data_IF_366725622916
#
_entry.id   IF_366725622916
#
_cell.length_a   1.000
_cell.length_b   1.000
_cell.length_c   1.000
_cell.angle_alpha   90.00
_cell.angle_beta   90.00
_cell.angle_gamma   90.00
#
_symmetry.space_group_name_H-M   'P 1'
#
loop_
_entity.id
_entity.type
_entity.pdbx_description
1 polymer ?
#
# COMPACT_ATOMS: atom_id res chain seq x y z
N UNK A 1 48.72 8.45 -57.57
CA UNK A 1 48.85 9.38 -58.73
C UNK A 1 48.53 10.94 -58.00
N UNK A 2 49.35 11.80 -58.33
CA UNK A 2 48.55 13.24 -57.46
C UNK A 2 47.28 13.67 -57.14
N UNK A 3 46.63 12.91 -58.31
CA UNK A 3 44.88 12.97 -57.79
C UNK A 3 44.46 12.29 -56.63
N UNK A 4 45.26 11.23 -56.39
CA UNK A 4 44.64 10.21 -55.44
C UNK A 4 45.41 11.23 -54.35
N UNK A 5 46.09 11.55 -54.17
CA UNK A 5 46.28 12.65 -52.36
C UNK A 5 45.92 13.86 -52.44
N UNK A 6 45.67 14.41 -53.61
CA UNK A 6 44.23 15.48 -53.70
C UNK A 6 43.15 14.97 -52.96
N UNK A 7 42.62 14.25 -53.72
CA UNK A 7 41.63 13.25 -52.90
C UNK A 7 41.34 12.59 -51.55
N UNK A 8 42.58 12.46 -51.21
CA UNK A 8 42.58 11.86 -50.01
C UNK A 8 42.90 13.23 -48.83
N UNK A 9 43.76 14.17 -49.40
CA UNK A 9 43.43 15.78 -48.41
C UNK A 9 42.07 16.39 -48.51
N UNK A 10 41.47 16.47 -49.43
CA UNK A 10 40.29 17.09 -49.03
C UNK A 10 39.16 15.88 -48.82
N UNK A 11 39.45 14.74 -48.46
CA UNK A 11 38.30 14.01 -47.85
C UNK A 11 38.52 14.25 -46.38
N UNK A 12 40.67 14.20 -45.97
CA UNK A 12 41.00 14.57 -44.59
C UNK A 12 39.99 15.59 -44.20
N UNK A 13 40.59 16.83 -45.07
CA UNK A 13 39.89 18.41 -44.75
C UNK A 13 38.09 18.16 -44.23
N UNK A 14 37.45 17.58 -45.46
CA UNK A 14 36.14 17.40 -44.92
C UNK A 14 35.66 16.68 -44.09
N UNK A 15 36.40 15.60 -43.12
CA UNK A 15 36.28 15.04 -42.33
C UNK A 15 36.41 15.14 -41.04
N UNK A 16 37.87 16.46 -40.95
CA UNK A 16 37.93 17.53 -39.92
C UNK A 16 36.80 18.56 -39.77
N UNK A 17 36.52 19.34 -40.71
CA UNK A 17 35.59 20.21 -40.80
C UNK A 17 33.99 19.24 -40.01
N UNK A 18 33.40 18.56 -40.21
CA UNK A 18 32.62 17.82 -39.67
C UNK A 18 32.54 17.52 -38.46
N UNK A 19 34.03 16.97 -37.77
CA UNK A 19 34.32 16.92 -36.47
C UNK A 19 34.17 18.08 -35.63
N UNK A 20 34.89 18.97 -36.40
CA UNK A 20 34.76 20.49 -35.53
C UNK A 20 33.36 20.93 -35.43
N UNK A 21 32.38 20.84 -36.25
CA UNK A 21 31.19 21.13 -36.42
C UNK A 21 30.55 20.12 -35.30
N UNK A 22 30.82 18.94 -35.65
CA UNK A 22 29.67 17.62 -34.87
C UNK A 22 30.44 19.01 -33.05
N UNK A 23 31.49 18.85 -32.82
CA UNK A 23 31.84 19.53 -31.56
C UNK A 23 31.07 21.01 -31.04
N UNK A 24 31.06 21.93 -32.15
CA UNK A 24 30.37 22.86 -31.63
C UNK A 24 28.79 22.56 -31.22
N UNK A 25 28.27 21.45 -32.18
CA UNK A 25 26.87 21.19 -31.83
C UNK A 25 26.90 21.01 -30.96
N UNK A 26 27.34 19.64 -30.02
CA UNK A 26 27.38 19.53 -28.48
C UNK A 26 27.64 20.73 -27.38
N UNK A 27 28.66 21.46 -28.14
CA UNK A 27 28.32 22.71 -26.94
C UNK A 27 27.86 23.63 -27.22
N UNK A 28 26.78 23.70 -28.28
CA UNK A 28 25.98 24.64 -28.00
C UNK A 28 24.50 23.86 -27.18
N UNK A 29 24.09 22.50 -27.87
CA UNK A 29 23.59 22.14 -26.67
C UNK A 29 23.78 21.96 -25.61
N UNK A 30 25.32 21.65 -24.81
CA UNK A 30 25.31 21.71 -23.25
C UNK A 30 24.81 23.22 -22.56
N UNK A 31 25.02 24.46 -23.25
CA UNK A 31 24.29 25.62 -23.01
C UNK A 31 22.37 26.00 -22.69
N UNK A 32 22.06 24.56 -22.69
CA UNK A 32 20.48 24.27 -22.57
C UNK A 32 20.62 23.17 -21.36
N UNK A 33 20.32 23.48 -20.13
CA UNK A 33 20.00 22.11 -19.26
C UNK A 33 18.74 21.65 -19.75
N UNK A 34 18.52 20.93 -19.82
CA UNK A 34 16.91 20.28 -19.71
C UNK A 34 16.79 19.02 -19.02
N UNK A 35 15.40 18.33 -18.17
CA UNK A 35 14.91 17.44 -17.77
C UNK A 35 15.31 16.15 -18.06
N UNK A 36 15.83 15.62 -17.83
CA UNK A 36 15.93 14.49 -18.29
C UNK A 36 14.89 13.33 -18.25
N UNK A 37 13.35 13.79 -17.25
CA UNK A 37 12.10 12.86 -16.99
C UNK A 37 11.13 14.15 -16.77
N UNK A 38 9.90 13.51 -17.07
CA UNK A 38 8.84 14.32 -16.24
C UNK A 38 8.35 14.38 -14.85
N UNK A 39 8.85 15.72 -14.31
CA UNK A 39 8.83 15.60 -12.56
C UNK A 39 8.32 17.16 -12.08
N UNK A 40 8.67 17.30 -11.17
CA UNK A 40 8.44 18.02 -10.28
C UNK A 40 10.21 19.21 -9.93
N UNK A 41 10.23 19.91 -10.87
CA UNK A 41 11.38 20.99 -9.80
C UNK A 41 11.15 21.44 -8.67
N UNK A 42 12.14 20.92 -7.77
CA UNK A 42 12.20 21.91 -6.28
C UNK A 42 12.61 23.48 -6.31
N UNK A 43 12.55 23.80 -4.98
CA UNK A 43 12.87 25.43 -4.99
C UNK A 43 14.31 25.50 -5.60
N UNK A 44 14.89 26.40 -6.52
CA UNK A 44 16.51 26.87 -6.71
C UNK A 44 17.10 28.12 -5.82
N UNK A 45 17.91 28.65 -5.75
CA UNK A 45 18.26 29.92 -5.22
C UNK A 45 19.15 30.62 -6.12
N UNK A 46 19.27 29.93 -7.15
CA UNK A 46 20.30 30.60 -8.75
C UNK A 46 18.94 31.50 -9.11
N UNK A 47 20.05 32.59 -9.36
CA UNK A 47 19.53 34.20 -9.83
C UNK A 47 20.45 34.09 -11.34
N UNK A 48 19.46 35.07 -12.21
CA UNK A 48 20.27 35.72 -13.82
C UNK A 48 21.27 36.18 -13.51
N UNK A 49 22.34 35.94 -14.40
CA UNK A 49 23.65 36.34 -14.67
C UNK A 49 24.62 35.65 -13.46
N UNK A 50 24.09 34.43 -12.03
CA UNK A 50 25.18 34.24 -11.43
C UNK A 50 26.16 32.96 -12.22
N UNK A 51 27.29 33.16 -11.68
CA UNK A 51 28.33 32.51 -12.22
C UNK A 51 28.07 30.84 -11.52
N UNK A 52 27.68 29.95 -12.35
CA UNK A 52 27.82 28.56 -12.07
C UNK A 52 29.25 27.78 -12.87
N UNK A 53 29.31 26.76 -12.01
CA UNK A 53 30.30 25.55 -12.05
C UNK A 53 29.87 24.36 -12.66
N UNK A 54 30.29 23.21 -12.77
CA UNK A 54 29.97 21.67 -13.26
C UNK A 54 29.19 21.06 -11.64
N UNK A 55 29.74 21.64 -10.68
CA UNK A 55 29.47 21.27 -9.23
C UNK A 55 28.31 21.98 -8.54
N UNK A 56 27.75 23.04 -9.38
CA UNK A 56 27.17 23.42 -9.10
C UNK A 56 25.48 22.80 -9.19
N UNK A 57 24.95 22.29 -8.10
CA UNK A 57 23.45 22.00 -7.99
C UNK A 57 22.60 23.08 -8.45
N UNK A 58 21.83 23.00 -9.59
CA UNK A 58 20.58 23.73 -10.37
C UNK A 58 19.26 24.15 -9.38
N UNK A 59 18.77 22.54 -9.28
CA UNK A 59 17.75 22.23 -8.77
C UNK A 59 17.61 21.08 -8.36
N UNK A 60 16.60 20.49 -7.90
CA UNK A 60 15.98 18.91 -7.74
C UNK A 60 14.99 18.71 -8.80
N UNK A 61 14.82 17.55 -9.17
CA UNK A 61 13.92 17.05 -10.04
C UNK A 61 13.27 15.69 -9.47
N UNK A 62 11.76 15.95 -8.96
CA UNK A 62 11.73 14.19 -8.40
C UNK A 62 10.23 14.41 -9.70
N UNK A 63 10.61 12.86 -9.73
CA UNK A 63 8.82 11.93 -9.61
C UNK A 63 8.30 11.18 -8.63
N UNK A 64 6.90 12.70 -8.70
CA UNK A 64 6.66 12.27 -7.23
C UNK A 64 4.84 11.24 -8.08
N UNK A 65 5.08 10.26 -9.39
CA UNK A 65 3.74 9.93 -9.60
C UNK A 65 3.93 8.59 -9.07
N UNK A 66 4.54 8.18 -8.39
CA UNK A 66 4.54 6.99 -7.68
C UNK A 66 5.52 7.35 -6.60
N UNK A 67 5.17 7.03 -5.17
CA UNK A 67 5.90 7.28 -3.92
C UNK A 67 6.80 5.56 -3.47
N UNK A 68 7.59 5.68 -3.48
CA UNK A 68 8.47 4.31 -2.13
C UNK A 68 8.33 4.69 -1.17
N UNK A 69 7.97 3.64 -0.30
CA UNK A 69 7.94 3.57 1.32
C UNK A 69 8.64 2.53 1.65
N UNK A 70 9.42 2.92 2.63
CA UNK A 70 10.49 1.71 2.92
C UNK A 70 9.94 1.57 4.69
N UNK A 71 9.95 0.08 4.98
CA UNK A 71 9.33 0.33 6.13
C UNK A 71 9.89 -1.39 6.66
N UNK A 72 10.05 -1.89 7.77
CA UNK A 72 10.60 -2.89 8.61
C UNK A 72 9.32 -3.70 9.32
N UNK A 73 9.42 -5.44 8.76
CA UNK A 73 8.45 -6.10 9.36
C UNK A 73 9.25 -7.05 10.21
N UNK A 74 8.78 -7.29 11.41
CA UNK A 74 9.06 -8.60 12.05
C UNK A 74 9.57 -10.36 11.17
N UNK A 75 10.44 -10.74 11.41
CA UNK A 75 11.25 -12.20 11.20
C UNK A 75 10.10 -12.71 10.88
N UNK A 76 9.32 -13.32 11.90
CA UNK A 76 8.19 -14.01 12.13
C UNK A 76 7.07 -13.73 10.95
N UNK A 77 6.92 -12.49 10.58
CA UNK A 77 5.67 -12.53 9.39
C UNK A 77 6.23 -13.13 7.73
N UNK A 78 7.65 -13.49 7.81
CA UNK A 78 8.32 -13.95 6.25
C UNK A 78 7.60 -14.98 5.61
N UNK A 79 7.12 -15.60 6.30
CA UNK A 79 6.06 -17.12 5.30
C UNK A 79 4.60 -16.60 5.06
N UNK A 80 4.54 -15.41 5.51
CA UNK A 80 3.07 -14.47 4.90
C UNK A 80 3.24 -13.49 4.56
N UNK A 81 4.61 -13.09 3.94
CA UNK A 81 4.72 -11.64 2.96
C UNK A 81 4.94 -12.42 1.89
N UNK A 82 3.99 -11.81 0.75
CA UNK A 82 4.15 -12.09 -0.62
C UNK A 82 4.38 -10.45 -1.38
N UNK A 83 4.94 -10.48 -2.44
CA UNK A 83 5.27 -8.95 -3.27
C UNK A 83 4.13 -9.20 -4.15
N UNK A 84 3.43 -8.07 -4.51
CA UNK A 84 1.93 -7.44 -4.94
C UNK A 84 0.57 -7.89 -3.77
N UNK A 85 1.30 -7.75 -2.50
CA UNK A 85 0.83 -7.94 -1.48
C UNK A 85 -0.09 -6.30 -0.83
N UNK A 86 -1.58 -6.17 -0.62
CA UNK A 86 -1.21 -5.11 -0.51
C UNK A 86 -0.66 -4.50 1.09
N UNK A 87 -1.03 -2.94 1.17
CA UNK A 87 -0.51 -1.92 2.00
C UNK A 87 -1.90 -0.93 2.10
N UNK A 88 -1.76 -0.52 3.12
CA UNK A 88 -2.29 0.68 3.71
C UNK A 88 -1.59 1.72 4.29
N UNK A 89 -1.99 2.54 3.74
CA UNK A 89 -1.19 4.08 4.59
C UNK A 89 -1.65 5.46 4.90
N UNK A 90 -2.04 5.56 5.97
CA UNK A 90 -2.27 6.79 6.37
C UNK A 90 -1.06 7.91 6.86
N UNK A 91 -1.54 9.28 6.82
CA UNK A 91 -0.76 10.29 7.06
C UNK A 91 -1.42 11.22 8.31
N UNK A 92 -0.98 11.54 9.12
CA UNK A 92 -1.44 12.83 10.09
C UNK A 92 -1.47 14.45 9.13
N UNK A 93 -0.77 14.30 8.40
CA UNK A 93 -0.85 15.61 6.90
C UNK A 93 -2.50 15.21 6.58
N UNK A 94 -3.31 14.40 6.11
CA UNK A 94 -4.04 14.10 5.57
C UNK A 94 -5.28 12.79 6.03
N UNK A 95 -6.32 13.44 7.77
CA UNK A 95 -6.89 12.90 8.26
C UNK A 95 -7.92 12.54 7.63
N UNK A 96 -8.10 11.18 8.05
CA UNK A 96 -9.74 10.36 7.44
C UNK A 96 -8.68 9.76 5.77
N UNK A 97 -8.27 9.54 5.52
CA UNK A 97 -7.60 9.34 4.01
C UNK A 97 -6.37 8.02 4.32
N UNK A 98 -6.98 7.31 3.40
CA UNK A 98 -6.54 6.27 3.40
C UNK A 98 -5.88 5.60 1.72
N UNK A 99 -4.27 5.79 2.04
CA UNK A 99 -3.58 5.63 0.46
C UNK A 99 -3.22 4.04 0.62
N UNK A 100 -3.36 3.91 -0.79
CA UNK A 100 -3.47 2.41 -0.88
C UNK A 100 -2.29 1.71 -2.20
N UNK A 101 -1.33 1.31 -1.58
CA UNK A 101 -0.41 0.54 -2.50
C UNK A 101 -0.02 -0.84 -2.17
N UNK A 102 1.15 -1.17 -2.51
CA UNK A 102 1.69 -2.67 -2.91
C UNK A 102 3.09 -2.84 -2.81
N UNK A 103 2.97 -4.10 -2.03
CA UNK A 103 4.44 -4.54 -1.89
C UNK A 103 5.10 -4.77 -2.92
N UNK A 104 6.48 -3.48 -3.27
CA UNK A 104 7.03 -3.91 -4.90
C UNK A 104 8.19 -4.64 -4.33
N UNK A 105 8.94 -4.31 -3.51
CA UNK A 105 10.24 -5.34 -2.94
C UNK A 105 10.27 -5.92 -1.39
N UNK A 106 11.35 -7.23 -1.31
CA UNK A 106 10.73 -7.81 -0.17
C UNK A 106 12.55 -8.00 -0.10
N UNK A 107 13.39 -7.73 0.91
CA UNK A 107 14.59 -7.35 1.25
C UNK A 107 14.79 -9.12 1.41
N UNK A 108 16.14 -9.38 1.10
CA UNK A 108 16.39 -11.29 0.98
C UNK A 108 17.55 -11.54 2.79
N UNK A 109 17.46 -10.52 3.01
CA UNK A 109 18.55 -10.55 4.32
C UNK A 109 17.15 -10.11 5.49
N UNK A 110 17.38 -10.70 6.55
CA UNK A 110 17.02 -10.05 7.95
C UNK A 110 18.41 -9.30 8.83
N UNK A 111 17.69 -7.81 9.27
CA UNK A 111 18.59 -7.73 10.36
C UNK A 111 18.72 -8.43 11.53
N UNK A 112 20.27 -8.61 11.72
CA UNK A 112 20.37 -9.42 12.97
C UNK A 112 20.38 -9.10 14.33
N UNK A 113 20.28 -7.20 14.40
CA UNK A 113 20.02 -6.50 15.51
C UNK A 113 18.80 -6.53 15.59
N UNK A 114 17.83 -5.84 14.93
CA UNK A 114 16.30 -5.89 15.06
C UNK A 114 15.36 -6.92 14.91
N UNK A 115 16.14 -7.86 14.15
CA UNK A 115 15.03 -9.13 14.13
C UNK A 115 14.10 -8.77 12.76
N UNK A 116 14.39 -7.47 11.89
CA UNK A 116 13.45 -7.29 11.16
C UNK A 116 13.80 -7.56 9.62
N UNK A 117 12.77 -7.69 9.07
CA UNK A 117 12.85 -7.51 7.30
C UNK A 117 12.50 -6.31 6.68
N UNK A 118 13.25 -5.82 6.05
CA UNK A 118 13.06 -4.43 5.24
C UNK A 118 11.98 -4.62 3.64
N UNK A 119 10.93 -4.25 3.77
CA UNK A 119 10.18 -3.88 2.68
C UNK A 119 10.31 -2.64 2.19
N UNK A 120 9.57 -2.42 0.34
CA UNK A 120 9.63 -1.51 0.19
C UNK A 120 7.87 -1.84 -0.68
N UNK A 121 7.36 -0.63 -0.19
CA UNK A 121 5.85 -0.80 -0.69
C UNK A 121 6.08 0.65 -2.46
N UNK A 122 4.82 0.29 -3.07
CA UNK A 122 4.53 1.32 -4.13
C UNK A 122 3.14 1.82 -3.92
N UNK A 123 3.13 3.32 -3.94
CA UNK A 123 2.02 3.79 -3.78
C UNK A 123 1.63 4.80 -4.96
N UNK A 124 0.64 4.51 -5.82
CA UNK A 124 -0.08 5.81 -6.63
C UNK A 124 -0.17 7.16 -6.18
N UNK A 125 0.26 8.09 -7.07
CA UNK A 125 0.16 9.50 -6.43
C UNK A 125 -0.45 10.42 -7.13
N UNK A 126 -1.08 10.24 -7.98
CA UNK A 126 -1.58 10.88 -9.21
C UNK A 126 -2.44 12.26 -8.89
N UNK A 127 -2.64 12.23 -7.67
CA UNK A 127 -3.00 14.13 -7.07
C UNK A 127 -1.78 14.77 -6.60
N UNK A 128 0.04 13.78 -5.94
CA UNK A 128 0.38 14.47 -5.81
C UNK A 128 0.47 15.16 -4.35
N UNK A 129 -0.44 14.50 -3.62
CA UNK A 129 -0.75 14.14 -2.30
C UNK A 129 0.66 13.91 -1.64
N UNK A 130 0.84 12.98 -1.35
CA UNK A 130 2.09 12.46 -0.98
C UNK A 130 3.49 13.37 -1.24
N UNK A 131 3.93 13.59 -0.32
CA UNK A 131 5.62 14.60 -1.15
C UNK A 131 7.01 13.01 -0.29
N UNK A 132 7.75 13.44 -1.42
CA UNK A 132 9.26 12.89 -0.59
C UNK A 132 9.33 13.24 1.05
N UNK A 133 10.02 12.17 2.42
CA UNK A 133 10.23 12.83 3.42
C UNK A 133 8.83 12.80 4.35
N UNK A 134 7.77 12.56 3.59
CA UNK A 134 6.53 12.35 4.55
C UNK A 134 6.60 11.55 5.30
N UNK A 135 5.79 11.30 7.06
CA UNK A 135 6.04 10.41 7.36
C UNK A 135 4.29 9.44 7.63
N UNK A 136 4.47 8.27 6.98
CA UNK A 136 3.65 7.49 6.61
C UNK A 136 3.48 6.60 8.00
N UNK A 137 1.92 5.82 8.15
CA UNK A 137 1.73 4.57 8.83
C UNK A 137 1.17 4.08 8.24
N UNK A 138 1.73 2.22 7.95
CA UNK A 138 1.65 1.58 7.36
C UNK A 138 1.33 0.61 7.97
N UNK A 139 0.23 -0.23 6.55
CA UNK A 139 -0.56 -1.00 7.66
C UNK A 139 -0.68 -1.73 6.69
N UNK A 140 -0.04 -3.49 6.96
CA UNK A 140 0.17 -4.62 6.06
C UNK A 140 -0.96 -5.06 6.10
N UNK A 141 -2.11 -5.54 4.84
CA UNK A 141 -2.97 -6.31 4.85
C UNK A 141 -2.41 -8.27 4.81
N UNK A 142 -1.95 -8.71 5.90
CA UNK A 142 -1.64 -10.26 5.84
C UNK A 142 -2.18 -10.93 5.05
N UNK A 143 -3.95 -11.05 5.63
CA UNK A 143 -4.91 -12.00 5.01
C UNK A 143 -6.37 -11.26 4.98
N UNK A 144 -6.64 -11.70 3.74
CA UNK A 144 -8.03 -11.37 3.00
C UNK A 144 -8.77 -12.41 3.15
N UNK A 145 -9.53 -12.74 4.11
CA UNK A 145 -10.76 -13.51 4.37
C UNK A 145 -12.37 -13.59 4.01
N UNK A 146 -13.11 -13.77 3.11
CA UNK A 146 -14.69 -13.24 3.53
C UNK A 146 -15.20 -15.00 4.21
N UNK A 147 -15.56 -14.25 5.74
CA UNK A 147 -16.44 -14.89 6.62
C UNK A 147 -17.35 -14.17 7.31
N UNK A 148 -18.26 -15.16 7.57
CA UNK A 148 -19.56 -14.36 8.39
C UNK A 148 -18.81 -13.92 9.45
N UNK A 149 -19.62 -12.55 9.97
CA UNK A 149 -19.03 -11.84 11.14
C UNK A 149 -20.79 -11.54 11.90
N UNK A 150 -20.70 -11.59 12.97
CA UNK A 150 -22.14 -11.33 14.26
C UNK A 150 -21.41 -10.82 15.07
N UNK A 151 -22.32 -9.54 15.25
CA UNK A 151 -22.04 -8.87 16.82
C UNK A 151 -21.82 -9.58 17.56
N UNK A 152 -21.12 -9.19 18.70
CA UNK A 152 -20.30 -9.81 19.62
C UNK A 152 -21.94 -9.85 20.69
N UNK A 153 -22.78 -9.05 21.07
CA UNK A 153 -24.09 -9.29 21.53
C UNK A 153 -24.92 -10.58 21.50
N UNK A 154 -25.00 -11.34 20.16
CA UNK A 154 -25.15 -12.25 19.78
C UNK A 154 -24.56 -13.76 20.47
N UNK A 155 -23.76 -13.32 21.05
CA UNK A 155 -23.05 -14.67 21.23
C UNK A 155 -22.97 -14.82 22.45
N UNK A 156 -23.34 -16.10 23.50
CA UNK A 156 -23.68 -16.50 24.56
C UNK A 156 -22.84 -17.51 24.81
N UNK A 157 -21.49 -17.60 25.31
CA UNK A 157 -20.53 -18.52 26.18
C UNK A 157 -21.25 -19.34 27.12
N UNK A 158 -21.04 -20.75 27.41
CA UNK A 158 -21.49 -21.52 28.24
C UNK A 158 -20.15 -22.49 28.56
N UNK A 159 -19.70 -22.52 28.99
CA UNK A 159 -18.13 -23.13 29.76
C UNK A 159 -17.24 -22.79 28.82
N UNK A 160 -16.80 -23.87 27.86
CA UNK A 160 -15.75 -23.88 26.69
C UNK A 160 -16.58 -24.18 25.58
N UNK A 161 -18.17 -23.64 25.14
CA UNK A 161 -18.83 -23.51 24.12
C UNK A 161 -19.16 -22.23 23.93
N UNK A 162 -19.07 -21.74 22.77
CA UNK A 162 -19.61 -20.66 21.81
C UNK A 162 -21.28 -20.68 21.42
N UNK A 163 -21.93 -20.53 21.87
CA UNK A 163 -23.42 -20.66 21.18
C UNK A 163 -24.03 -19.54 20.38
N UNK A 164 -24.88 -19.59 19.60
CA UNK A 164 -25.80 -18.58 18.86
C UNK A 164 -27.23 -18.96 18.61
N UNK A 165 -28.17 -18.26 18.76
CA UNK A 165 -29.45 -18.11 18.17
C UNK A 165 -29.76 -18.32 17.52
N UNK A 166 -30.09 -18.85 16.28
CA UNK A 166 -30.66 -18.95 14.75
C UNK A 166 -31.77 -19.41 14.81
N UNK A 167 -32.90 -18.19 14.12
CA UNK A 167 -34.41 -17.91 13.73
C UNK A 167 -34.58 -19.01 12.33
N UNK A 168 -35.11 -20.42 12.95
CA UNK A 168 -35.43 -21.39 11.63
C UNK A 168 -36.87 -21.08 11.47
N UNK A 169 -37.52 -20.41 10.52
CA UNK A 169 -39.01 -19.95 10.15
C UNK A 169 -39.30 -19.26 11.79
N UNK A 170 -40.72 -20.05 12.39
CA UNK A 170 -40.84 -18.83 13.50
C UNK A 170 -40.18 -19.67 15.12
N UNK A 171 -39.34 -20.54 15.22
CA UNK A 171 -38.45 -21.24 16.08
C UNK A 171 -37.23 -20.78 16.29
N UNK A 172 -36.70 -20.49 17.54
CA UNK A 172 -35.05 -20.56 17.98
C UNK A 172 -34.52 -21.80 17.79
N UNK A 173 -33.26 -21.85 17.33
CA UNK A 173 -32.89 -23.10 17.75
C UNK A 173 -31.25 -22.51 18.10
N UNK A 174 -30.61 -23.25 18.80
CA UNK A 174 -29.69 -22.80 19.37
C UNK A 174 -28.32 -23.65 18.68
N UNK A 175 -27.38 -22.92 18.26
CA UNK A 175 -26.48 -23.66 16.90
C UNK A 175 -24.98 -23.40 18.14
N UNK A 176 -23.97 -24.28 18.13
CA UNK A 176 -22.91 -24.20 18.55
C UNK A 176 -21.68 -23.72 17.76
N UNK A 177 -20.87 -22.70 17.40
CA UNK A 177 -19.85 -21.71 16.31
C UNK A 177 -18.91 -22.04 16.97
N UNK A 178 -18.03 -22.12 16.19
CA UNK A 178 -16.13 -21.87 16.64
C UNK A 178 -16.32 -20.02 15.65
N UNK A 179 -15.42 -19.78 16.71
CA UNK A 179 -15.50 -18.41 16.55
C UNK A 179 -13.93 -18.04 16.46
N UNK A 180 -13.51 -17.14 15.58
CA UNK A 180 -12.61 -16.34 15.56
C UNK A 180 -12.19 -14.84 15.81
N UNK A 181 -11.79 -13.73 15.02
CA UNK A 181 -11.39 -12.56 15.43
C UNK A 181 -12.11 -12.02 15.40
N UNK A 182 -12.03 -10.93 16.69
CA UNK A 182 -13.44 -9.60 16.90
C UNK A 182 -12.50 -8.67 16.64
N UNK A 183 -13.70 -7.63 16.22
CA UNK A 183 -13.29 -6.39 15.41
C UNK A 183 -14.48 -5.31 15.68
N UNK A 184 -14.42 -4.49 15.97
CA UNK A 184 -15.37 -3.53 15.91
C UNK A 184 -16.44 -3.76 16.31
N UNK A 185 -16.58 -4.38 17.23
CA UNK A 185 -17.66 -4.98 17.80
C UNK A 185 -18.79 -6.42 17.07
N UNK A 186 -17.72 -7.15 16.31
CA UNK A 186 -18.05 -8.14 15.48
C UNK A 186 -16.83 -9.07 15.91
N UNK A 187 -17.52 -10.48 15.95
CA UNK A 187 -16.90 -11.54 16.10
C UNK A 187 -17.20 -12.76 14.62
N UNK A 188 -16.43 -12.93 14.18
CA UNK A 188 -15.91 -13.77 13.24
C UNK A 188 -16.06 -15.30 13.58
N UNK A 189 -17.36 -16.04 12.29
CA UNK A 189 -17.60 -16.99 12.57
C UNK A 189 -16.99 -18.12 11.65
N UNK A 190 -16.10 -18.91 12.37
CA UNK A 190 -15.16 -19.99 11.75
C UNK A 190 -16.25 -21.05 10.79
N UNK A 191 -17.10 -21.11 11.97
CA UNK A 191 -17.19 -22.96 11.31
C UNK A 191 -18.82 -23.04 11.95
N UNK A 192 -19.66 -23.45 12.07
CA UNK A 192 -20.92 -23.63 12.99
C UNK A 192 -22.32 -22.97 12.13
N UNK A 193 -21.95 -22.12 11.67
CA UNK A 193 -23.33 -21.03 11.10
C UNK A 193 -23.24 -20.96 9.30
N UNK A 194 -24.29 -21.13 8.87
CA UNK A 194 -24.38 -21.37 7.55
C UNK A 194 -24.46 -19.45 7.14
N UNK A 195 -24.07 -19.98 5.76
CA UNK A 195 -23.64 -18.06 5.17
C UNK A 195 -25.62 -17.34 5.21
N UNK A 196 -26.53 -18.29 5.12
CA UNK A 196 -27.67 -17.68 4.77
C UNK A 196 -28.56 -17.56 6.63
N UNK A 197 -27.97 -17.99 7.62
CA UNK A 197 -28.27 -18.36 8.66
C UNK A 197 -28.90 -16.81 9.37
N UNK A 198 -29.75 -16.08 9.85
CA UNK A 198 -30.67 -15.49 10.41
C UNK A 198 -30.48 -15.68 12.08
N UNK A 199 -29.28 -14.51 12.80
CA UNK A 199 -29.21 -14.76 13.77
C UNK A 199 -29.88 -13.60 14.58
N UNK A 200 -30.13 -14.50 16.12
CA UNK A 200 -31.26 -13.79 16.40
C UNK A 200 -30.13 -12.39 17.71
N UNK A 201 -29.66 -11.61 17.68
CA UNK A 201 -29.26 -10.31 18.18
C UNK A 201 -29.86 -9.52 19.33
N UNK A 202 -31.33 -9.91 19.63
CA UNK A 202 -32.44 -9.59 20.91
C UNK A 202 -32.79 -9.69 21.16
N UNK A 203 -33.15 -9.42 22.86
CA UNK A 203 -34.11 -10.44 23.66
C UNK A 203 -33.22 -11.92 24.07
N UNK A 204 -32.46 -12.01 23.57
CA UNK A 204 -31.45 -13.51 23.96
C UNK A 204 -31.83 -14.12 25.50
N UNK A 205 -32.00 -13.28 26.20
CA UNK A 205 -32.26 -13.69 27.99
C UNK A 205 -33.27 -14.46 27.67
N UNK A 206 -34.75 -14.04 26.83
CA UNK A 206 -36.18 -14.40 26.96
C UNK A 206 -35.92 -15.80 25.69
N UNK A 207 -35.34 -15.82 24.64
CA UNK A 207 -35.29 -16.80 23.94
C UNK A 207 -34.53 -18.73 24.19
N UNK A 208 -35.13 -19.53 24.11
CA UNK A 208 -34.20 -20.65 24.46
C UNK A 208 -34.39 -21.65 23.59
N UNK A 209 -33.54 -22.44 23.11
CA UNK A 209 -33.76 -23.62 22.14
C UNK A 209 -35.68 -23.48 21.95
N UNK A 210 -35.68 -23.82 20.95
CA UNK A 210 -37.28 -24.20 20.73
C UNK A 210 -38.17 -23.23 20.89
N UNK A 211 -37.47 -22.58 21.44
CA UNK A 211 -39.06 -21.58 21.64
C UNK A 211 -39.78 -20.72 20.21
N UNK A 212 -41.01 -20.87 20.24
CA UNK A 212 -41.29 -20.12 19.24
C UNK A 212 -41.05 -18.17 19.17
N UNK A 213 -40.80 -17.84 18.13
CA UNK A 213 -40.19 -16.46 17.98
C UNK A 213 -41.09 -15.68 16.55
N UNK A 214 -41.00 -14.62 17.18
CA UNK A 214 -41.74 -13.72 15.82
C UNK A 214 -40.22 -12.83 14.93
N UNK A 215 -39.61 -13.19 14.26
CA UNK A 215 -38.23 -12.70 14.11
C UNK A 215 -39.00 -11.59 13.53
N UNK A 216 -38.09 -9.92 13.37
CA UNK A 216 -38.61 -8.85 12.93
C UNK A 216 -37.09 -8.90 12.09
N UNK A 217 -36.76 -8.95 10.56
CA UNK A 217 -35.33 -8.69 9.62
C UNK A 217 -34.94 -7.21 10.65
N UNK A 218 -34.04 -7.12 11.08
CA UNK A 218 -33.68 -6.39 11.20
C UNK A 218 -32.38 -5.62 10.43
N UNK A 219 -32.40 -5.29 9.01
CA UNK A 219 -30.88 -5.46 8.16
C UNK A 219 -30.02 -4.76 8.38
N UNK A 220 -28.86 -4.91 8.90
CA UNK A 220 -27.98 -4.49 9.02
C UNK A 220 -26.74 -4.95 8.60
N UNK A 221 -27.12 -4.13 7.25
CA UNK A 221 -25.88 -4.44 6.04
C UNK A 221 -24.51 -4.06 7.15
N UNK A 222 -23.87 -4.81 7.18
CA UNK A 222 -22.67 -5.04 7.46
C UNK A 222 -21.75 -5.05 6.15
N UNK A 223 -21.43 -3.65 5.54
CA UNK A 223 -20.87 -3.72 4.72
C UNK A 223 -19.19 -4.62 4.25
N UNK A 224 -19.37 -5.56 3.48
CA UNK A 224 -18.15 -6.95 3.12
C UNK A 224 -16.51 -5.69 3.17
N UNK A 225 -16.40 -4.63 3.30
CA UNK A 225 -15.80 -3.59 3.36
C UNK A 225 -14.90 -3.45 4.96
N UNK A 226 -16.22 -3.55 5.72
CA UNK A 226 -15.31 -3.88 7.09
C UNK A 226 -14.76 -5.07 7.17
N UNK A 227 -15.63 -5.57 6.82
CA UNK A 227 -15.29 -7.50 7.27
C UNK A 227 -13.70 -8.03 6.53
N UNK A 228 -12.88 -7.29 5.60
CA UNK A 228 -11.91 -7.68 4.83
C UNK A 228 -10.76 -7.14 5.83
N UNK A 229 -10.64 -6.93 6.87
CA UNK A 229 -9.84 -5.99 7.77
C UNK A 229 -9.41 -7.06 8.58
N UNK A 230 -8.81 -8.62 8.12
CA UNK A 230 -8.46 -8.91 9.36
C UNK A 230 -6.73 -9.95 9.22
N UNK A 231 -6.31 -9.39 10.23
CA UNK A 231 -4.77 -10.03 10.16
C UNK A 231 -4.21 -8.60 10.32
N UNK A 232 -4.37 -7.18 10.87
CA UNK A 232 -3.73 -5.87 10.92
C UNK A 232 -2.82 -6.38 11.96
N UNK A 233 -1.74 -6.37 11.87
CA UNK A 233 -0.26 -5.88 12.47
C UNK A 233 -0.10 -4.28 12.21
N UNK A 234 -0.97 -2.99 13.01
CA UNK A 234 -0.08 -1.16 12.79
C UNK A 234 1.17 -1.64 13.29
N UNK A 235 1.81 -1.82 12.08
CA UNK A 235 3.39 -1.15 12.89
C UNK A 235 3.32 -0.30 12.23
N UNK A 236 4.22 0.92 13.25
CA UNK A 236 4.24 2.20 13.25
C UNK A 236 6.09 2.42 12.79
N UNK A 237 5.97 2.95 11.54
CA UNK A 237 7.33 2.88 11.20
C UNK A 237 7.65 4.19 10.40
N UNK A 238 9.18 4.84 10.47
CA UNK A 238 9.09 5.94 10.03
C UNK A 238 9.87 5.86 8.69
N UNK A 239 9.42 6.23 7.87
CA UNK A 239 10.01 6.11 6.21
C UNK A 239 11.01 7.22 6.53
N UNK A 240 12.39 6.95 5.96
CA UNK A 240 13.38 7.96 6.15
C UNK A 240 13.39 7.97 4.14
N UNK A 241 13.28 8.82 3.66
CA UNK A 241 14.09 9.61 2.51
C UNK A 241 14.08 10.62 1.79
#
# INVERSE_FOLDING_TARGET
SASDAAYQTARAALLRAQAERDRALVALEDRSLRAPFAGVIGLTDLVEGQLIDTATPIATLDDLSVIEVDFSVPEILLPRLLQGQRVELTSAAWPGRVFQGEISRIDSRVDAATRSLALRAEIPNDDRALAGGMFLQVRLVLDERQRPAIPENAVTVEGDRVLVMVAEGNSAREVEIDTGQQQDGLIEVVSGLAPSARVIVTNLHRVSDGAAIEAVAQERRVDAAAAANDGQLGIQLAAWQ
#
